data_IF_033590899949
#
_entry.id   IF_033590899949
#
_cell.length_a   1.000
_cell.length_b   1.000
_cell.length_c   1.000
_cell.angle_alpha   90.00
_cell.angle_beta   90.00
_cell.angle_gamma   90.00
#
_symmetry.space_group_name_H-M   'P 1'
#
loop_
_entity.id
_entity.type
_entity.pdbx_description
1 polymer ?
#
# COMPACT_ATOMS: atom_id res chain seq x y z
N UNK A 1 -19.45 34.64 -49.76
CA UNK A 1 -19.70 34.23 -49.09
C UNK A 1 -19.94 33.00 -48.30
N UNK A 2 -18.88 31.93 -48.51
CA UNK A 2 -19.26 31.00 -47.25
C UNK A 2 -17.96 30.50 -46.65
N UNK A 3 -17.26 30.82 -45.79
CA UNK A 3 -16.58 30.22 -45.41
C UNK A 3 -16.44 28.65 -44.89
N UNK A 4 -16.20 27.32 -45.06
CA UNK A 4 -16.39 26.25 -44.48
C UNK A 4 -14.73 26.13 -43.92
N UNK A 5 -14.91 26.48 -42.49
CA UNK A 5 -13.97 25.73 -41.47
C UNK A 5 -14.51 24.68 -41.05
N UNK A 6 -13.59 23.78 -41.94
CA UNK A 6 -13.70 22.16 -41.59
C UNK A 6 -12.38 22.08 -40.04
N UNK A 7 -13.03 22.03 -38.85
CA UNK A 7 -12.66 21.75 -37.93
C UNK A 7 -12.22 20.29 -37.44
N UNK A 8 -10.87 19.81 -38.29
CA UNK A 8 -11.15 18.72 -38.03
C UNK A 8 -10.72 17.95 -36.74
N UNK A 9 -11.47 17.64 -35.90
CA UNK A 9 -11.36 17.27 -34.42
C UNK A 9 -10.54 15.81 -34.70
N UNK A 10 -9.33 16.07 -34.45
CA UNK A 10 -8.33 15.11 -34.66
C UNK A 10 -8.57 14.07 -33.62
N UNK A 11 -8.12 12.75 -33.58
CA UNK A 11 -8.45 12.00 -32.56
C UNK A 11 -7.60 12.41 -31.08
N UNK A 12 -8.46 12.93 -30.78
CA UNK A 12 -7.92 12.53 -29.05
C UNK A 12 -7.25 11.65 -28.25
N UNK A 13 -6.29 11.30 -28.07
CA UNK A 13 -5.66 10.02 -27.76
C UNK A 13 -5.64 10.28 -26.64
N UNK A 14 -6.05 9.03 -26.04
CA UNK A 14 -6.21 8.97 -24.49
C UNK A 14 -4.95 8.59 -23.77
N UNK A 15 -4.47 9.29 -22.63
CA UNK A 15 -3.61 9.33 -21.75
C UNK A 15 -2.97 7.77 -21.36
N UNK A 16 -2.05 8.07 -21.79
CA UNK A 16 -0.87 6.59 -20.84
C UNK A 16 -0.78 7.02 -19.71
N UNK A 17 -1.01 5.61 -18.91
CA UNK A 17 -0.34 5.33 -17.38
C UNK A 17 1.00 6.48 -17.28
N UNK A 18 1.85 6.32 -17.85
CA UNK A 18 3.00 6.90 -17.76
C UNK A 18 3.28 8.86 -18.02
N UNK A 19 2.11 8.67 -19.08
CA UNK A 19 1.69 10.49 -19.18
C UNK A 19 1.42 11.07 -17.74
N UNK A 20 0.35 10.22 -16.98
CA UNK A 20 -0.11 10.48 -16.20
C UNK A 20 0.18 10.34 -14.95
N UNK A 21 1.51 9.81 -14.73
CA UNK A 21 2.30 9.59 -13.39
C UNK A 21 3.35 10.49 -13.56
N UNK A 22 3.77 11.01 -14.93
CA UNK A 22 4.58 12.18 -14.96
C UNK A 22 6.07 11.21 -15.11
N UNK A 23 5.81 9.82 -15.69
CA UNK A 23 7.15 9.15 -15.87
C UNK A 23 7.63 8.33 -16.98
N UNK A 24 8.78 8.16 -17.77
CA UNK A 24 9.26 7.69 -19.01
C UNK A 24 9.02 6.18 -18.99
N UNK A 25 8.82 5.86 -20.12
CA UNK A 25 8.62 4.84 -20.69
C UNK A 25 7.41 3.68 -19.57
N UNK A 26 7.43 2.72 -19.77
CA UNK A 26 6.77 1.90 -19.27
C UNK A 26 7.07 1.43 -17.33
N UNK A 27 5.62 1.29 -16.61
CA UNK A 27 5.50 0.68 -15.05
C UNK A 27 6.14 -0.65 -15.29
N UNK A 28 7.27 -0.77 -14.02
CA UNK A 28 7.71 -1.78 -13.72
C UNK A 28 7.15 -2.47 -12.52
N UNK A 29 7.07 -4.38 -12.31
CA UNK A 29 6.77 -4.85 -10.85
C UNK A 29 8.18 -4.74 -10.42
N UNK A 30 8.05 -4.54 -8.91
CA UNK A 30 9.07 -4.86 -8.12
C UNK A 30 8.42 -5.24 -6.40
N UNK A 31 8.83 -6.36 -6.20
CA UNK A 31 8.73 -6.74 -4.89
C UNK A 31 8.60 -5.60 -3.67
N UNK A 32 7.16 -5.85 -3.20
CA UNK A 32 7.25 -4.57 -1.73
C UNK A 32 8.44 -4.98 -0.56
N UNK A 33 8.64 -4.81 -0.35
CA UNK A 33 9.47 -4.75 1.66
C UNK A 33 8.71 -5.29 2.42
N UNK A 34 7.19 -5.10 2.36
CA UNK A 34 6.07 -5.51 3.55
C UNK A 34 6.25 -7.26 3.34
N UNK A 35 6.01 -7.89 4.98
CA UNK A 35 5.62 -9.15 5.21
C UNK A 35 4.38 -9.28 5.52
N UNK A 36 3.43 -8.25 5.11
CA UNK A 36 1.82 -8.60 5.55
C UNK A 36 1.71 -8.93 4.09
N UNK A 37 0.31 -9.93 3.96
CA UNK A 37 -0.23 -10.48 3.21
C UNK A 37 -1.15 -9.07 2.46
N UNK A 38 -1.01 -9.41 1.18
CA UNK A 38 -1.89 -7.98 -0.32
C UNK A 38 -3.28 -7.69 0.65
N UNK A 39 -3.93 -6.62 0.32
CA UNK A 39 -5.16 -5.98 0.78
C UNK A 39 -5.69 -6.83 -0.63
N UNK A 40 -5.38 -6.49 -1.93
CA UNK A 40 -6.12 -6.56 -3.64
C UNK A 40 -4.80 -7.18 -4.24
N UNK A 41 -5.68 -8.27 -5.21
CA UNK A 41 -4.83 -8.70 -6.38
C UNK A 41 -5.23 -8.07 -7.81
N UNK A 42 -4.03 -7.94 -8.27
CA UNK A 42 -4.77 -7.81 -9.73
C UNK A 42 -4.83 -8.89 -10.60
N UNK A 43 -6.03 -8.39 -11.58
CA UNK A 43 -6.30 -10.10 -12.03
C UNK A 43 -7.44 -9.74 -13.79
N UNK A 44 -6.98 -10.81 -14.82
CA UNK A 44 -7.02 -9.76 -16.05
C UNK A 44 -8.89 -10.80 -15.55
N UNK A 45 -9.18 -9.71 -16.50
CA UNK A 45 -11.20 -9.74 -16.80
C UNK A 45 -10.87 -10.04 -18.06
N UNK A 46 -12.34 -10.99 -18.76
CA UNK A 46 -12.87 -10.70 -19.86
C UNK A 46 -14.29 -9.84 -19.97
N UNK A 47 -14.07 -8.80 -20.77
CA UNK A 47 -15.52 -8.30 -21.27
C UNK A 47 -15.92 -9.03 -22.11
N UNK A 48 -17.20 -8.72 -22.25
CA UNK A 48 -18.38 -9.24 -23.34
C UNK A 48 -18.23 -8.87 -24.19
N UNK A 49 -18.25 -9.21 -25.79
CA UNK A 49 -18.12 -8.96 -26.82
C UNK A 49 -19.22 -7.35 -27.01
N UNK A 50 -20.03 -7.58 -26.27
CA UNK A 50 -21.48 -6.92 -26.42
C UNK A 50 -20.80 -5.03 -25.58
N UNK A 51 -20.38 -5.38 -24.95
CA UNK A 51 -19.70 -4.31 -24.50
C UNK A 51 -18.75 -3.27 -25.33
N UNK A 52 -18.22 -3.88 -26.27
CA UNK A 52 -17.23 -3.32 -27.16
C UNK A 52 -18.00 -2.80 -28.45
N UNK A 53 -18.84 -1.90 -28.18
CA UNK A 53 -19.27 -0.71 -29.48
C UNK A 53 -18.35 -0.01 -30.39
N UNK A 54 -16.89 -0.40 -30.58
CA UNK A 54 -16.47 -0.11 -31.19
C UNK A 54 -15.52 -0.70 -32.55
N UNK A 55 -15.79 -0.79 -33.73
CA UNK A 55 -15.90 -2.20 -34.73
C UNK A 55 -14.19 -2.23 -35.34
N UNK A 56 -13.25 -1.24 -34.76
CA UNK A 56 -11.80 -1.06 -34.77
C UNK A 56 -11.01 -1.59 -33.67
N UNK A 57 -11.13 -2.03 -32.57
CA UNK A 57 -10.31 -2.31 -31.59
C UNK A 57 -9.77 -3.39 -31.83
N UNK A 58 -8.19 -3.09 -31.84
CA UNK A 58 -7.11 -4.23 -31.51
C UNK A 58 -7.22 -4.88 -30.17
N UNK A 59 -6.74 -6.63 -30.18
CA UNK A 59 -7.07 -7.17 -28.85
C UNK A 59 -6.20 -6.51 -27.75
N UNK A 60 -7.05 -6.20 -26.96
CA UNK A 60 -6.68 -5.75 -25.83
C UNK A 60 -7.20 -6.19 -24.52
N UNK A 61 -6.33 -6.53 -23.33
CA UNK A 61 -6.48 -7.76 -22.28
C UNK A 61 -6.79 -6.42 -21.04
N UNK A 62 -7.88 -6.41 -20.31
CA UNK A 62 -8.30 -5.60 -19.18
C UNK A 62 -7.65 -6.56 -17.93
N UNK A 63 -7.77 -5.39 -17.41
CA UNK A 63 -7.55 -6.34 -15.50
C UNK A 63 -8.13 -5.73 -14.16
N UNK A 64 -9.01 -5.97 -13.19
CA UNK A 64 -9.27 -5.34 -12.51
C UNK A 64 -9.08 -5.97 -11.18
N UNK A 65 -9.17 -4.96 -10.24
CA UNK A 65 -8.63 -5.58 -8.27
C UNK A 65 -9.43 -5.89 -7.62
N UNK A 66 -9.39 -7.00 -7.30
CA UNK A 66 -10.37 -7.56 -6.26
C UNK A 66 -9.39 -7.77 -4.92
N UNK A 67 -10.51 -7.47 -3.84
CA UNK A 67 -10.12 -7.62 -2.16
C UNK A 67 -9.34 -9.40 -2.08
N UNK A 68 -8.33 -9.49 -1.78
CA UNK A 68 -7.85 -10.60 -1.10
C UNK A 68 -8.42 -10.90 0.33
N UNK A 69 -8.28 -9.61 0.98
CA UNK A 69 -9.22 -10.03 2.40
C UNK A 69 -9.91 -8.78 2.79
N UNK A 70 -10.57 -8.49 3.97
CA UNK A 70 -11.41 -7.40 4.14
C UNK A 70 -10.43 -5.91 4.60
N UNK A 71 -10.57 -5.42 3.75
CA UNK A 71 -9.85 -4.15 4.06
C UNK A 71 -9.92 -3.14 5.09
N UNK A 72 -9.13 -3.12 6.48
CA UNK A 72 -9.02 -2.27 7.45
C UNK A 72 -7.32 -1.85 7.39
N UNK A 73 -7.61 -0.44 6.51
CA UNK A 73 -7.09 0.59 6.14
C UNK A 73 -6.85 1.80 6.62
N UNK A 74 -5.99 2.37 7.35
CA UNK A 74 -6.15 3.22 8.00
C UNK A 74 -5.98 4.33 6.84
N UNK A 75 -6.82 5.81 7.43
CA UNK A 75 -6.20 7.12 6.16
C UNK A 75 -4.42 6.96 5.62
N UNK A 76 -4.41 7.50 4.90
CA UNK A 76 -2.61 7.42 4.71
C UNK A 76 -1.72 6.43 4.86
N UNK A 77 -2.33 5.04 5.12
CA UNK A 77 -1.56 3.91 4.94
C UNK A 77 -1.39 3.39 3.45
N UNK A 78 -0.66 2.73 3.25
CA UNK A 78 -0.76 1.71 1.82
C UNK A 78 -1.51 1.06 1.55
N UNK A 79 -2.32 0.48 0.61
CA UNK A 79 -3.06 -0.61 0.26
C UNK A 79 -2.37 -1.47 -0.23
N UNK A 80 -1.72 -2.79 0.06
CA UNK A 80 -0.77 -3.61 -0.72
C UNK A 80 -1.32 -4.47 -1.72
N UNK A 81 -0.89 -4.15 -2.87
CA UNK A 81 -1.31 -5.61 -4.16
C UNK A 81 -0.30 -6.24 -4.36
N UNK A 82 -1.14 -7.45 -5.08
CA UNK A 82 -0.15 -8.30 -5.59
C UNK A 82 -0.95 -8.76 -7.03
N UNK A 83 -0.30 -9.35 -7.61
CA UNK A 83 -0.61 -9.56 -9.07
C UNK A 83 -0.89 -10.76 -9.56
N UNK A 84 -2.11 -11.50 -9.90
CA UNK A 84 -2.34 -13.01 -10.23
C UNK A 84 -1.58 -13.36 -11.93
N UNK A 85 -0.69 -13.64 -11.65
CA UNK A 85 0.65 -14.17 -12.72
C UNK A 85 0.01 -15.40 -12.60
N UNK A 86 -0.13 -15.76 -14.07
CA UNK A 86 -0.12 -17.25 -14.25
C UNK A 86 1.02 -18.33 -13.72
N UNK A 87 2.32 -17.53 -13.85
CA UNK A 87 3.56 -18.54 -13.55
C UNK A 87 3.48 -18.75 -11.66
N UNK A 88 2.55 -17.76 -10.84
CA UNK A 88 2.81 -18.04 -9.28
C UNK A 88 3.69 -16.91 -9.18
N UNK A 89 4.53 -16.37 -9.89
CA UNK A 89 5.90 -15.39 -9.48
C UNK A 89 5.36 -13.78 -8.58
N UNK A 90 4.34 -13.87 -8.66
CA UNK A 90 4.05 -12.96 -7.40
C UNK A 90 2.25 -12.01 -6.71
N UNK A 91 1.98 -13.97 -6.51
CA UNK A 91 0.66 -14.26 -6.28
C UNK A 91 0.53 -14.17 -4.83
N UNK A 92 1.59 -14.13 -4.00
CA UNK A 92 1.48 -14.11 -2.26
C UNK A 92 2.62 -12.82 -1.60
N UNK A 93 3.45 -12.03 -3.18
CA UNK A 93 4.22 -10.93 -2.20
C UNK A 93 3.45 -9.77 -2.83
N UNK A 94 3.54 -8.62 -1.83
CA UNK A 94 2.92 -7.56 -2.24
C UNK A 94 3.55 -6.78 -3.22
N UNK A 95 3.49 -6.22 -4.07
CA UNK A 95 4.01 -5.32 -5.37
C UNK A 95 4.33 -3.87 -5.13
N UNK A 96 5.05 -3.18 -5.53
CA UNK A 96 4.73 -1.53 -5.84
C UNK A 96 5.03 -1.28 -7.26
N UNK A 97 4.85 -0.69 -7.91
CA UNK A 97 5.13 0.05 -9.11
C UNK A 97 6.34 0.90 -9.49
N UNK A 98 7.40 0.48 -10.24
CA UNK A 98 8.55 1.63 -10.58
C UNK A 98 8.42 1.71 -11.85
N UNK A 99 8.80 3.54 -11.72
CA UNK A 99 9.10 4.24 -13.25
C UNK A 99 10.32 4.86 -12.97
N UNK A 100 10.99 5.04 -14.22
CA UNK A 100 11.89 5.96 -14.71
C UNK A 100 11.25 6.99 -14.79
N UNK A 101 12.02 8.51 -13.70
CA UNK A 101 11.82 9.76 -14.04
C UNK A 101 12.84 10.22 -15.57
N UNK A 102 12.15 11.40 -15.60
CA UNK A 102 12.84 12.49 -16.40
C UNK A 102 14.06 12.81 -15.79
N UNK A 103 15.40 12.67 -16.82
CA UNK A 103 16.12 13.18 -16.77
C UNK A 103 17.22 12.57 -15.91
N UNK A 104 16.68 11.27 -15.33
CA UNK A 104 18.11 10.42 -14.71
C UNK A 104 18.92 9.72 -15.35
N UNK A 105 19.51 10.52 -16.57
CA UNK A 105 20.43 9.93 -16.88
C UNK A 105 21.93 10.56 -16.71
N UNK A 106 22.25 10.53 -15.38
CA UNK A 106 23.45 10.97 -14.56
C UNK A 106 24.09 9.61 -15.37
N UNK A 107 24.82 9.70 -15.78
CA UNK A 107 26.58 9.56 -15.85
C UNK A 107 26.87 7.99 -14.91
N UNK A 108 26.40 6.67 -15.76
CA UNK A 108 27.39 6.01 -15.59
C UNK A 108 29.16 6.20 -15.98
N UNK A 109 29.97 7.33 -15.22
CA UNK A 109 31.12 7.57 -14.97
C UNK A 109 31.87 6.20 -14.66
N UNK A 110 32.38 5.51 -15.56
CA UNK A 110 33.17 4.51 -15.22
C UNK A 110 34.88 4.95 -13.88
N UNK A 111 33.86 4.59 -12.78
CA UNK A 111 35.35 4.84 -11.92
C UNK A 111 36.38 3.58 -11.82
N UNK A 112 37.31 4.05 -12.90
CA UNK A 112 38.37 2.73 -12.92
C UNK A 112 39.12 3.65 -11.58
N UNK A 113 39.57 2.14 -10.81
CA UNK A 113 40.96 2.23 -9.82
C UNK A 113 41.71 3.69 -9.29
N UNK A 114 41.60 3.69 -8.43
CA UNK A 114 43.33 3.71 -7.89
C UNK A 114 42.51 3.47 -5.74
N UNK A 115 43.42 2.33 -5.11
CA UNK A 115 44.38 2.82 -4.24
C UNK A 115 43.71 2.52 -2.38
N UNK A 116 44.14 1.71 -2.16
CA UNK A 116 44.36 0.99 -0.66
C UNK A 116 44.49 2.08 0.17
N UNK A 117 43.83 2.26 1.06
CA UNK A 117 44.09 3.36 2.59
C UNK A 117 43.50 2.39 3.69
N UNK A 118 44.37 2.11 4.40
CA UNK A 118 43.62 1.83 5.90
C UNK A 118 42.41 2.08 6.97
N UNK A 119 42.17 0.63 7.06
CA UNK A 119 40.93 0.17 8.21
C UNK A 119 41.05 1.46 9.48
N UNK A 120 39.91 1.73 9.62
CA UNK A 120 39.23 2.34 10.92
C UNK A 120 38.24 1.82 11.13
N UNK A 121 38.34 0.57 12.10
CA UNK A 121 37.29 0.41 12.48
C UNK A 121 37.11 1.12 14.09
N UNK A 122 35.54 1.90 13.99
CA UNK A 122 35.17 2.45 15.04
C UNK A 122 34.41 0.97 15.83
N UNK A 123 35.04 0.73 16.69
CA UNK A 123 34.12 -0.58 18.21
C UNK A 123 33.11 -0.05 18.32
N UNK A 124 32.14 -0.12 18.01
CA UNK A 124 30.90 0.09 19.08
C UNK A 124 30.26 -0.85 19.67
N UNK A 125 30.38 -0.71 21.05
CA UNK A 125 30.36 -2.34 22.14
C UNK A 125 29.00 -2.76 22.04
N UNK A 126 28.56 -3.60 20.85
CA UNK A 126 27.42 -4.67 21.08
C UNK A 126 26.90 -4.75 22.01
N UNK A 127 25.96 -4.57 22.93
CA UNK A 127 25.22 -5.09 24.47
C UNK A 127 24.55 -5.69 23.47
N UNK A 128 24.36 -7.29 23.93
CA UNK A 128 23.10 -8.31 23.82
C UNK A 128 21.91 -8.10 24.11
N UNK A 129 20.94 -8.23 23.53
CA UNK A 129 19.56 -8.15 23.85
C UNK A 129 19.05 -8.48 25.60
N UNK A 130 19.70 -9.11 25.86
CA UNK A 130 19.48 -9.98 27.03
C UNK A 130 19.76 -9.24 28.81
N UNK A 131 20.41 -8.02 28.51
CA UNK A 131 21.34 -7.19 29.13
C UNK A 131 20.17 -5.87 29.84
N UNK A 132 19.27 -5.83 28.92
CA UNK A 132 17.95 -4.66 29.22
C UNK A 132 17.54 -5.06 30.77
N UNK A 133 18.26 -4.62 31.84
CA UNK A 133 18.33 -4.54 33.23
C UNK A 133 16.45 -3.34 33.39
N UNK A 134 15.39 -3.83 33.61
CA UNK A 134 14.58 -3.13 33.85
C UNK A 134 14.79 -2.25 34.95
N UNK A 135 14.71 -1.20 35.01
CA UNK A 135 14.71 -0.39 35.85
C UNK A 135 13.28 0.08 36.71
N UNK A 136 12.56 -1.12 37.86
CA UNK A 136 11.91 -0.63 38.59
C UNK A 136 12.11 0.38 39.64
N UNK A 137 12.11 1.69 39.60
CA UNK A 137 11.60 1.87 40.75
C UNK A 137 10.29 2.61 41.00
N UNK A 138 10.54 1.38 41.84
CA UNK A 138 8.95 1.18 43.21
C UNK A 138 9.54 2.24 44.01
N UNK A 139 8.65 3.30 44.28
CA UNK A 139 8.60 4.24 45.49
C UNK A 139 7.32 3.37 45.96
N UNK A 140 8.11 2.84 47.53
CA UNK A 140 7.20 2.36 48.62
C UNK A 140 6.09 3.50 48.89
N UNK A 141 4.82 3.24 49.25
CA UNK A 141 4.38 2.97 50.38
C UNK A 141 4.44 3.88 51.47
N UNK A 142 3.00 4.68 51.73
CA UNK A 142 2.60 5.25 52.82
C UNK A 142 1.17 4.86 52.74
N UNK A 143 0.88 3.77 53.30
CA UNK A 143 -0.82 3.52 54.19
C UNK A 143 -0.69 4.06 55.59
N UNK A 144 -2.01 4.22 56.31
CA UNK A 144 -3.20 4.32 55.85
C UNK A 144 -4.00 5.70 56.80
N UNK A 145 -5.23 5.56 56.27
CA UNK A 145 -6.48 5.41 56.91
C UNK A 145 -7.63 5.62 56.04
N UNK A 146 -8.59 5.12 56.61
CA UNK A 146 -9.84 5.11 56.51
C UNK A 146 -10.86 6.51 56.20
N UNK A 147 -12.04 6.66 55.85
CA UNK A 147 -13.21 7.14 55.73
C UNK A 147 -14.24 6.27 54.57
N UNK A 148 -14.87 5.37 55.26
CA UNK A 148 -16.47 5.00 54.96
C UNK A 148 -17.22 6.15 55.02
N UNK A 149 -17.84 5.97 53.60
CA UNK A 149 -19.37 6.59 53.45
C UNK A 149 -19.94 6.38 52.05
N UNK A 150 -20.59 4.81 51.95
CA UNK A 150 -21.92 4.82 51.59
C UNK A 150 -22.55 5.16 50.58
N UNK A 151 -22.92 4.60 49.45
CA UNK A 151 -24.35 4.22 49.09
C UNK A 151 -24.72 5.26 47.38
N UNK A 152 -24.19 4.65 46.70
CA UNK A 152 -25.69 4.38 45.84
C UNK A 152 -26.24 3.56 44.70
N UNK A 153 -26.88 2.54 44.82
CA UNK A 153 -27.37 1.59 43.69
C UNK A 153 -28.37 1.90 43.06
N UNK A 154 -28.18 2.06 41.59
CA UNK A 154 -29.49 1.86 40.61
C UNK A 154 -29.20 0.82 39.52
N UNK A 155 -29.55 -0.40 39.84
CA UNK A 155 -29.88 -1.52 39.65
C UNK A 155 -30.86 -1.65 38.88
N UNK A 156 -30.93 -1.92 37.16
CA UNK A 156 -32.23 -1.45 36.77
C UNK A 156 -32.59 -2.98 36.08
N UNK A 157 -33.50 -3.84 36.47
CA UNK A 157 -34.11 -4.76 35.97
C UNK A 157 -35.44 -4.60 35.39
N UNK A 158 -35.39 -5.41 34.12
CA UNK A 158 -35.98 -5.71 34.01
C UNK A 158 -37.55 -5.54 34.15
N UNK A 159 -38.71 -5.40 32.42
CA UNK A 159 -40.40 -6.17 33.19
C UNK A 159 -40.26 -6.60 31.49
N UNK A 160 -40.81 -7.89 30.79
CA UNK A 160 -41.36 -8.37 29.74
C UNK A 160 -42.57 -7.59 29.68
N UNK A 161 -43.77 -7.71 28.71
CA UNK A 161 -45.15 -7.60 28.34
C UNK A 161 -45.39 -8.68 27.65
N UNK A 162 -45.96 -9.77 28.29
CA UNK A 162 -47.22 -10.77 27.80
C UNK A 162 -48.18 -9.86 27.59
N UNK A 163 -49.65 -10.02 26.73
CA UNK A 163 -50.75 -10.23 26.23
C UNK A 163 -51.21 -9.70 24.74
N UNK A 164 -51.61 -10.79 24.10
CA UNK A 164 -52.60 -9.82 23.20
C UNK A 164 -52.51 -11.46 22.12
N UNK A 165 -53.75 -12.01 22.22
CA UNK A 165 -54.55 -13.29 21.02
C UNK A 165 -53.71 -13.72 20.60
#
# INVERSE_FOLDING_TARGET
MVDSASDSLGPVSSPTVSSVLGIKGSLRFRRHGASQKAHVVLRRVELSEESVNDTDKRPAAYFSLFAQKRIEVKPGKEILLAVASEDGSFTDQAVIFEGDLFGSDTQTEVEQQTQDNVEHAVEVPFVPPKMRRTWNKAYEQIAPTARRLHLSVYQWVSRPSHHGQ
#
